data_IF_151983455724
#
_entry.id   IF_151983455724
#
_cell.length_a   1.000
_cell.length_b   1.000
_cell.length_c   1.000
_cell.angle_alpha   90.00
_cell.angle_beta   90.00
_cell.angle_gamma   90.00
#
_symmetry.space_group_name_H-M   'P 1'
#
loop_
_entity.id
_entity.type
_entity.pdbx_description
1 polymer ?
#
# COMPACT_ATOMS: atom_id res chain seq x y z
N UNK A 1 2.83 17.23 -10.13
CA UNK A 1 2.64 16.17 -9.59
C UNK A 1 3.35 15.89 -8.31
N UNK A 2 2.79 15.15 -7.62
CA UNK A 2 3.49 14.89 -6.34
C UNK A 2 4.04 13.15 -6.52
N UNK A 3 5.37 13.10 -6.46
CA UNK A 3 6.23 11.70 -6.18
C UNK A 3 5.70 11.56 -4.60
N UNK A 4 5.64 10.25 -4.23
CA UNK A 4 5.57 9.79 -3.41
C UNK A 4 6.50 8.98 -2.94
N UNK A 5 7.67 9.83 -1.94
CA UNK A 5 9.03 9.81 -1.29
C UNK A 5 8.44 9.05 0.19
N UNK A 6 9.63 8.52 0.14
CA UNK A 6 10.03 7.40 1.41
C UNK A 6 10.96 8.20 2.25
N UNK A 7 11.44 9.71 2.09
CA UNK A 7 12.42 10.03 2.89
C UNK A 7 12.45 11.30 3.52
N UNK A 8 11.19 11.77 3.34
CA UNK A 8 10.62 13.28 4.04
C UNK A 8 10.82 13.32 5.51
N UNK A 9 10.92 12.01 5.81
CA UNK A 9 10.43 11.88 7.34
C UNK A 9 11.32 10.57 8.00
N UNK A 10 11.88 11.44 9.24
CA UNK A 10 12.54 9.93 10.45
C UNK A 10 11.72 8.74 10.49
N UNK A 11 12.11 7.59 10.94
CA UNK A 11 11.55 6.45 11.45
C UNK A 11 10.94 6.76 12.77
N UNK A 12 9.50 6.18 12.90
CA UNK A 12 9.09 6.49 14.64
C UNK A 12 9.71 5.65 15.15
N UNK A 13 10.06 5.46 16.27
CA UNK A 13 10.62 4.18 17.72
C UNK A 13 9.54 3.01 17.53
N UNK A 14 9.70 1.81 16.95
CA UNK A 14 8.90 1.04 17.40
C UNK A 14 8.09 0.78 16.58
N UNK A 15 7.36 1.47 15.35
CA UNK A 15 6.23 1.91 14.83
C UNK A 15 6.49 1.40 12.98
N UNK A 16 5.61 0.84 12.78
CA UNK A 16 5.63 0.28 11.13
C UNK A 16 4.06 0.92 10.45
N UNK A 17 4.49 1.74 9.57
CA UNK A 17 3.04 2.08 8.28
C UNK A 17 3.11 1.48 7.31
N UNK A 18 2.13 0.70 6.96
CA UNK A 18 1.90 0.16 5.85
C UNK A 18 0.63 0.68 4.71
N UNK A 19 1.15 1.06 3.78
CA UNK A 19 0.21 1.65 2.81
C UNK A 19 -0.39 0.72 1.88
N UNK A 20 -1.97 0.24 2.11
CA UNK A 20 -2.48 -0.44 0.82
C UNK A 20 -3.08 0.28 -0.43
N UNK A 21 -2.24 0.06 -1.36
CA UNK A 21 -3.07 0.61 -2.48
C UNK A 21 -4.10 -0.26 -3.65
N UNK A 22 -5.19 -0.20 -3.74
CA UNK A 22 -5.85 -0.65 -4.64
C UNK A 22 -7.89 -0.58 -4.60
N UNK A 23 -8.34 -0.90 -5.54
CA UNK A 23 -9.97 -0.23 -5.74
C UNK A 23 -10.94 -0.78 -5.05
N UNK A 24 -10.83 -2.32 -4.44
CA UNK A 24 -11.58 -2.72 -3.73
C UNK A 24 -11.43 -2.56 -1.72
N UNK A 25 -12.41 -1.23 -1.51
CA UNK A 25 -12.22 -0.84 -0.16
C UNK A 25 -12.58 -2.18 0.55
N UNK A 26 -13.85 -3.03 0.23
CA UNK A 26 -13.66 -4.21 1.43
C UNK A 26 -12.64 -5.20 1.73
N UNK A 27 -12.20 -5.47 0.35
CA UNK A 27 -10.95 -6.60 0.58
C UNK A 27 -9.47 -5.39 1.15
N UNK A 28 -10.08 -4.45 1.45
CA UNK A 28 -8.50 -3.76 1.72
C UNK A 28 -8.17 -3.82 3.46
N UNK A 29 -9.95 -3.43 3.50
CA UNK A 29 -10.09 -3.37 5.35
C UNK A 29 -10.00 -4.44 6.01
N UNK A 30 -10.68 -6.17 4.74
CA UNK A 30 -10.48 -7.43 6.06
C UNK A 30 -8.82 -7.62 5.75
N UNK A 31 -8.11 -7.45 4.99
CA UNK A 31 -6.62 -7.61 4.40
C UNK A 31 -6.32 -6.46 6.01
N UNK A 32 -6.36 -5.63 6.22
CA UNK A 32 -6.02 -4.54 7.12
C UNK A 32 -6.48 -4.94 8.80
N UNK A 33 -7.53 -4.81 8.86
CA UNK A 33 -8.14 -6.32 9.86
C UNK A 33 -7.57 -7.48 10.65
N UNK A 34 -6.83 -7.77 9.33
CA UNK A 34 -6.28 -9.51 9.70
C UNK A 34 -4.89 -9.27 10.10
N UNK A 35 -4.18 -8.05 9.13
CA UNK A 35 -2.97 -7.79 10.21
C UNK A 35 -2.52 -7.06 11.36
N UNK A 36 -3.74 -6.31 11.53
CA UNK A 36 -3.86 -6.11 12.98
C UNK A 36 -4.47 -7.01 13.90
N UNK A 37 -5.22 -8.14 13.46
CA UNK A 37 -5.32 -9.39 14.37
C UNK A 37 -4.26 -9.64 15.46
N UNK A 38 -3.34 -9.92 15.00
CA UNK A 38 -2.18 -10.55 15.73
C UNK A 38 -1.60 -9.29 16.58
N UNK A 39 -1.23 -10.04 18.00
CA UNK A 39 -0.48 -8.50 18.79
C UNK A 39 1.41 -8.63 18.01
N UNK A 40 1.80 -7.64 17.88
CA UNK A 40 3.45 -8.00 17.22
C UNK A 40 3.59 -6.54 18.52
N UNK A 41 5.06 -7.06 18.37
CA UNK A 41 6.18 -6.52 18.77
C UNK A 41 6.32 -4.82 18.73
N UNK A 42 5.94 -4.41 17.36
CA UNK A 42 6.21 -3.05 17.28
C UNK A 42 3.98 -2.58 17.06
N UNK A 43 4.19 -1.07 16.67
CA UNK A 43 3.33 -0.50 16.32
C UNK A 43 2.86 -0.58 14.93
N UNK A 44 1.53 -1.26 14.30
CA UNK A 44 1.77 -1.68 13.03
C UNK A 44 0.42 -0.32 12.73
N UNK A 45 0.72 0.36 11.54
CA UNK A 45 -0.25 1.14 11.34
C UNK A 45 -0.72 0.76 10.30
N UNK A 46 -2.20 1.19 9.28
CA UNK A 46 -2.42 0.21 8.27
C UNK A 46 -3.32 1.65 7.76
N UNK A 47 -2.98 2.42 6.35
CA UNK A 47 -3.59 3.34 5.42
C UNK A 47 -3.66 2.41 4.73
N UNK A 48 -4.94 3.16 3.80
CA UNK A 48 -6.10 2.53 2.90
C UNK A 48 -5.92 3.66 1.61
N UNK A 49 -5.51 3.09 0.27
CA UNK A 49 -5.45 4.51 -0.55
C UNK A 49 -6.28 3.82 -2.05
N UNK A 50 -7.28 4.31 -2.72
CA UNK A 50 -7.73 3.76 -3.38
C UNK A 50 -6.54 3.82 -5.26
N UNK A 51 -5.96 4.60 -5.29
CA UNK A 51 -4.73 5.22 -6.15
C UNK A 51 -3.80 6.05 -5.54
N UNK A 52 -2.86 5.98 -6.28
CA UNK A 52 -1.75 7.11 -6.47
C UNK A 52 -1.90 8.31 -7.39
N UNK A 53 -1.27 9.79 -7.39
CA UNK A 53 -0.75 10.09 -6.04
C UNK A 53 -1.67 10.49 -5.03
N UNK A 54 -1.20 10.26 -4.00
CA UNK A 54 -2.09 10.70 -2.59
C UNK A 54 -2.51 12.01 -2.59
N UNK A 55 -3.40 12.75 -2.37
CA UNK A 55 -3.43 14.04 -1.66
C UNK A 55 -2.48 14.56 -0.87
N UNK A 56 -2.16 16.00 -1.59
CA UNK A 56 -1.17 16.72 -0.48
C UNK A 56 -1.64 17.03 0.56
N UNK A 57 -0.86 16.53 1.59
CA UNK A 57 -1.19 16.66 3.23
C UNK A 57 0.12 16.86 3.84
N UNK A 58 -0.41 17.95 4.70
CA UNK A 58 0.96 18.45 5.60
C UNK A 58 1.13 17.50 6.64
N UNK A 59 0.19 16.43 7.00
CA UNK A 59 0.73 15.37 8.03
C UNK A 59 0.75 14.56 7.73
N UNK A 60 0.98 13.71 6.71
CA UNK A 60 1.53 12.60 5.40
C UNK A 60 2.09 11.83 6.63
N UNK A 61 2.07 10.54 7.04
CA UNK A 61 2.86 9.75 7.99
C UNK A 61 3.90 9.05 7.21
N UNK A 62 5.27 8.93 7.57
CA UNK A 62 6.07 7.81 6.66
C UNK A 62 5.64 6.59 6.73
N UNK A 63 5.67 6.02 5.22
CA UNK A 63 5.41 4.75 4.45
C UNK A 63 6.84 4.31 4.90
N UNK A 64 6.47 2.67 5.27
CA UNK A 64 7.61 1.59 5.30
C UNK A 64 6.92 0.99 4.22
N UNK A 65 6.13 0.26 3.91
CA UNK A 65 6.13 -0.91 2.53
C UNK A 65 4.45 -0.42 2.11
N UNK A 66 4.72 -0.16 0.46
CA UNK A 66 3.49 -0.19 0.10
C UNK A 66 2.89 -1.71 -0.43
N UNK A 67 1.58 -1.77 -0.53
CA UNK A 67 1.02 -3.28 -1.46
C UNK A 67 0.13 -2.50 -2.32
N UNK A 68 0.26 -3.02 -3.27
CA UNK A 68 -0.36 -2.96 -4.28
C UNK A 68 -1.52 -3.98 -4.36
N UNK A 69 -2.86 -4.06 -4.03
CA UNK A 69 -3.49 -5.23 -4.29
C UNK A 69 -4.60 -4.67 -5.31
N UNK A 70 -4.20 -6.12 -5.99
CA UNK A 70 -4.87 -6.25 -7.78
C UNK A 70 -5.52 -7.33 -7.78
N UNK A 71 -6.30 -7.12 -8.34
CA UNK A 71 -7.87 -8.17 -8.30
C UNK A 71 -7.67 -8.26 -9.95
N UNK A 72 -7.64 -9.33 -10.10
CA UNK A 72 -7.23 -10.10 -11.27
C UNK A 72 -8.04 -10.36 -12.61
N UNK A 73 -9.76 -10.31 -11.82
CA UNK A 73 -10.97 -10.09 -12.25
C UNK A 73 -11.21 -8.72 -13.27
N UNK A 74 -10.54 -7.61 -12.66
CA UNK A 74 -10.92 -6.12 -12.91
C UNK A 74 -9.62 -5.84 -13.85
N UNK A 75 -10.31 -5.68 -15.13
CA UNK A 75 -8.95 -4.52 -15.74
C UNK A 75 -9.10 -3.28 -15.15
N UNK A 76 -10.00 -2.74 -14.99
CA UNK A 76 -9.39 -1.50 -13.76
C UNK A 76 -8.56 -1.14 -12.65
N UNK A 77 -9.06 -2.69 -12.07
CA UNK A 77 -7.83 -2.68 -10.74
C UNK A 77 -6.59 -2.89 -11.76
N UNK A 78 -6.15 -3.30 -12.75
CA UNK A 78 -4.38 -3.37 -13.01
C UNK A 78 -4.20 -2.46 -13.97
N UNK A 79 -5.12 -1.54 -14.99
CA UNK A 79 -4.97 -0.19 -15.00
C UNK A 79 -4.61 0.91 -13.88
N UNK A 80 -5.07 0.76 -12.73
CA UNK A 80 -4.97 2.12 -11.84
C UNK A 80 -4.04 1.37 -10.92
N UNK A 81 -3.52 0.27 -10.93
CA UNK A 81 -2.14 -0.18 -10.23
C UNK A 81 -0.91 0.46 -11.08
N UNK A 82 -1.41 0.24 -12.57
CA UNK A 82 -0.03 0.69 -13.50
C UNK A 82 -0.07 2.24 -13.99
N UNK A 83 -1.06 3.21 -13.46
CA UNK A 83 -0.82 4.34 -13.30
C UNK A 83 -0.35 4.44 -12.16
N UNK A 84 -1.13 4.27 -10.92
CA UNK A 84 -0.47 4.39 -9.72
C UNK A 84 1.13 4.63 -9.58
N UNK A 85 1.72 3.68 -9.90
CA UNK A 85 2.93 3.11 -10.21
C UNK A 85 3.92 4.26 -10.76
N UNK A 86 3.47 5.14 -11.73
CA UNK A 86 4.24 5.99 -12.44
C UNK A 86 4.46 7.15 -10.99
N UNK A 87 3.32 7.14 -10.01
CA UNK A 87 3.65 8.42 -9.06
C UNK A 87 4.04 7.79 -7.79
N UNK A 88 5.09 6.57 -7.82
CA UNK A 88 5.97 5.68 -6.74
C UNK A 88 7.65 6.42 -6.67
N UNK A 89 8.22 7.17 -5.94
CA UNK A 89 9.50 6.95 -6.17
C UNK A 89 10.28 5.84 -6.32
N UNK A 90 11.35 5.85 -7.56
CA UNK A 90 12.50 4.81 -7.53
C UNK A 90 12.53 3.88 -6.17
N UNK A 91 13.22 4.36 -5.16
CA UNK A 91 13.61 3.65 -3.93
C UNK A 91 12.51 3.71 -3.18
N UNK A 92 11.19 3.22 -3.33
CA UNK A 92 10.43 2.36 -2.97
C UNK A 92 10.37 0.54 -3.59
N UNK A 93 11.11 0.33 -4.81
CA UNK A 93 11.19 -0.55 -5.43
C UNK A 93 11.81 -1.20 -5.05
N UNK A 94 12.70 -0.55 -4.02
CA UNK A 94 13.96 -1.32 -3.54
C UNK A 94 13.57 -2.33 -2.05
N UNK A 95 12.62 -3.24 -2.24
CA UNK A 95 12.45 -3.90 -1.31
C UNK A 95 10.96 -2.89 -0.54
N UNK A 96 10.65 -2.16 -0.52
CA UNK A 96 9.16 -1.17 0.38
C UNK A 96 8.32 -1.63 -0.63
N UNK A 97 8.43 -2.08 -1.75
CA UNK A 97 6.51 -2.38 -3.01
C UNK A 97 6.31 -3.47 -2.87
N UNK A 98 4.96 -4.43 -2.47
CA UNK A 98 4.71 -5.69 -2.64
C UNK A 98 3.59 -5.57 -3.38
N UNK A 99 3.63 -6.51 -4.73
CA UNK A 99 2.18 -6.75 -5.00
C UNK A 99 1.81 -7.72 -4.74
N UNK A 100 0.45 -7.83 -4.13
CA UNK A 100 -0.59 -8.85 -3.96
C UNK A 100 -1.84 -9.00 -5.26
N UNK A 101 -2.01 -10.02 -5.59
CA UNK A 101 -2.85 -10.38 -6.66
C UNK A 101 -3.83 -11.39 -6.27
N UNK A 102 -4.90 -10.81 -6.27
CA UNK A 102 -6.19 -11.75 -5.91
C UNK A 102 -7.24 -12.41 -7.13
N UNK A 103 -7.89 -13.18 -7.61
CA UNK A 103 -8.56 -14.11 -8.13
C UNK A 103 -7.95 -14.79 -8.94
N UNK A 104 -6.13 -14.87 -9.30
CA UNK A 104 -5.70 -16.13 -9.29
C UNK A 104 -6.13 -17.66 -9.62
N UNK A 105 -6.63 -18.19 -10.49
CA UNK A 105 -6.99 -19.63 -9.98
C UNK A 105 -6.17 -20.01 -8.98
N UNK A 106 -7.14 -21.15 -8.44
CA UNK A 106 -6.38 -21.95 -7.68
C UNK A 106 -5.18 -22.85 -8.10
N UNK A 107 -4.09 -22.37 -6.91
CA UNK A 107 -3.04 -23.33 -6.83
C UNK A 107 -3.43 -24.94 -6.73
N UNK A 108 -3.61 -25.78 -7.33
CA UNK A 108 -4.06 -26.82 -7.89
C UNK A 108 -2.67 -27.43 -7.67
#
# INVERSE_FOLDING_TARGET
MSVLRPLDKLPSLNTATILLVGIEDALLQQLADSMLKEDCASELKVHLAKSLPLPSSVNRPRIDLIVFVINLHSKYSLQNTEESLRHVDASFFLGKVCFLATGGGSLS
#
